data_IF_129244825233
#
_entry.id   IF_129244825233
#
_cell.length_a   1.000
_cell.length_b   1.000
_cell.length_c   1.000
_cell.angle_alpha   90.00
_cell.angle_beta   90.00
_cell.angle_gamma   90.00
#
_symmetry.space_group_name_H-M   'P 1'
#
loop_
_entity.id
_entity.type
_entity.pdbx_description
1 polymer ?
#
# COMPACT_ATOMS: atom_id res chain seq x y z
N UNK A 1 18.15 -11.08 -41.04
CA UNK A 1 17.39 -12.39 -41.97
C UNK A 1 15.92 -11.72 -41.15
N UNK A 2 15.89 -11.01 -40.10
CA UNK A 2 14.52 -10.52 -39.79
C UNK A 2 14.46 -9.03 -40.46
N UNK A 3 15.27 -8.49 -40.46
CA UNK A 3 14.77 -7.03 -40.89
C UNK A 3 14.67 -6.77 -42.25
N UNK A 4 15.49 -7.81 -43.37
CA UNK A 4 15.32 -7.92 -44.82
C UNK A 4 13.80 -8.47 -45.44
N UNK A 5 12.92 -8.97 -44.19
CA UNK A 5 12.00 -9.05 -44.50
C UNK A 5 10.56 -8.55 -44.60
N UNK A 6 10.98 -6.98 -43.22
CA UNK A 6 10.66 -6.02 -43.01
C UNK A 6 10.65 -5.12 -43.91
N UNK A 7 11.09 -4.92 -45.22
CA UNK A 7 11.17 -4.35 -46.12
C UNK A 7 10.63 -4.68 -47.42
N UNK A 8 9.56 -5.36 -47.87
CA UNK A 8 9.28 -6.38 -48.70
C UNK A 8 7.79 -6.16 -48.85
N UNK A 9 7.25 -5.29 -47.65
CA UNK A 9 5.64 -4.88 -47.45
C UNK A 9 5.73 -3.37 -47.14
N UNK A 10 5.41 -2.63 -48.28
CA UNK A 10 5.05 -0.95 -48.81
C UNK A 10 5.00 -0.37 -47.29
N UNK A 11 6.12 0.84 -47.06
CA UNK A 11 6.10 0.98 -45.98
C UNK A 11 5.34 2.29 -45.69
N UNK A 12 5.64 3.30 -44.25
CA UNK A 12 5.84 4.54 -44.65
C UNK A 12 6.44 4.53 -43.15
N UNK A 13 8.09 4.99 -42.73
CA UNK A 13 8.67 5.40 -41.89
C UNK A 13 8.38 6.28 -41.43
N UNK A 14 8.37 6.81 -39.93
CA UNK A 14 8.33 8.07 -39.13
C UNK A 14 9.84 8.74 -38.65
N UNK A 15 9.46 9.94 -39.37
CA UNK A 15 10.40 11.14 -39.00
C UNK A 15 9.77 12.37 -38.82
N UNK A 16 9.92 13.59 -37.82
CA UNK A 16 9.82 14.72 -37.82
C UNK A 16 8.24 14.86 -37.70
N UNK A 17 7.75 15.22 -36.14
CA UNK A 17 7.19 16.85 -35.69
C UNK A 17 7.39 16.73 -34.11
N UNK A 18 8.86 17.44 -33.49
CA UNK A 18 8.67 18.04 -32.46
C UNK A 18 8.34 19.24 -33.10
N UNK A 19 6.91 20.03 -32.12
CA UNK A 19 7.32 21.01 -31.21
C UNK A 19 5.95 21.35 -30.52
N UNK A 20 5.95 21.81 -29.07
CA UNK A 20 4.84 22.30 -28.52
C UNK A 20 3.17 22.01 -28.29
N UNK A 21 3.80 21.61 -27.00
CA UNK A 21 2.39 21.47 -26.20
C UNK A 21 2.56 21.87 -24.69
N UNK A 22 2.96 23.30 -24.03
CA UNK A 22 2.27 23.68 -23.21
C UNK A 22 1.14 24.06 -22.71
N UNK A 23 0.69 23.76 -21.52
CA UNK A 23 0.00 24.33 -20.51
C UNK A 23 -1.81 24.88 -21.27
N UNK A 24 -2.96 24.27 -20.95
CA UNK A 24 -3.97 25.29 -20.25
C UNK A 24 -4.85 24.57 -20.23
N UNK A 25 -5.42 24.62 -18.47
CA UNK A 25 -6.13 23.75 -18.17
C UNK A 25 -7.75 23.65 -18.42
N UNK A 26 -8.70 22.48 -18.47
CA UNK A 26 -9.76 22.09 -18.24
C UNK A 26 -10.95 23.38 -17.87
N UNK A 27 -10.75 24.05 -18.78
CA UNK A 27 -12.30 24.96 -18.72
C UNK A 27 -13.39 24.31 -19.80
N UNK A 28 -14.34 23.60 -19.24
CA UNK A 28 -15.62 23.20 -20.37
C UNK A 28 -16.03 24.54 -21.35
N UNK A 29 -15.77 24.75 -22.26
CA UNK A 29 -16.23 25.46 -23.37
C UNK A 29 -16.42 24.53 -24.37
N UNK A 30 -17.82 24.17 -24.38
CA UNK A 30 -18.06 24.04 -25.94
C UNK A 30 -18.07 24.31 -26.94
N UNK A 31 -16.90 24.11 -27.79
CA UNK A 31 -16.61 24.70 -29.13
C UNK A 31 -17.59 24.16 -30.07
N UNK A 32 -18.84 24.81 -30.73
CA UNK A 32 -19.32 23.97 -31.96
C UNK A 32 -19.06 23.79 -33.44
N UNK A 33 -17.74 23.59 -33.64
CA UNK A 33 -17.14 22.69 -34.80
C UNK A 33 -18.62 23.30 -35.59
N UNK A 34 -18.76 24.58 -36.17
CA UNK A 34 -19.51 24.93 -37.18
C UNK A 34 -18.73 23.70 -38.57
N UNK A 35 -19.20 23.15 -39.02
CA UNK A 35 -18.68 22.56 -40.39
C UNK A 35 -18.86 23.59 -41.60
N UNK A 36 -17.71 24.35 -41.82
CA UNK A 36 -17.58 24.83 -42.90
C UNK A 36 -18.22 24.29 -44.20
N UNK A 37 -19.68 24.45 -44.43
CA UNK A 37 -20.12 24.26 -45.72
C UNK A 37 -20.05 25.59 -46.77
N UNK A 38 -19.83 25.21 -47.76
CA UNK A 38 -19.25 25.87 -49.22
C UNK A 38 -21.15 26.52 -48.77
N UNK A 39 -20.57 28.37 -49.03
CA UNK A 39 -21.38 29.54 -49.75
C UNK A 39 -21.02 29.38 -50.99
N UNK A 40 -21.88 28.66 -51.67
CA UNK A 40 -22.08 29.91 -53.44
C UNK A 40 -22.48 30.80 -53.10
N UNK A 41 -21.29 31.96 -53.81
CA UNK A 41 -21.53 33.06 -54.27
C UNK A 41 -22.76 33.48 -54.74
N UNK A 42 -23.45 33.94 -54.67
CA UNK A 42 -24.62 34.41 -55.81
C UNK A 42 -24.36 35.82 -56.09
N UNK A 43 -24.22 36.53 -56.82
CA UNK A 43 -23.85 37.99 -57.27
C UNK A 43 -25.24 38.71 -56.84
N UNK A 44 -25.34 39.08 -55.68
CA UNK A 44 -25.93 40.58 -55.74
C UNK A 44 -25.14 41.62 -54.64
N UNK A 45 -24.38 41.80 -54.96
CA UNK A 45 -23.16 42.96 -54.39
C UNK A 45 -24.44 44.24 -53.64
N UNK A 46 -25.49 44.02 -53.36
CA UNK A 46 -26.08 45.51 -52.45
C UNK A 46 -25.50 44.63 -50.79
N UNK A 47 -25.03 45.76 -50.42
CA UNK A 47 -24.23 45.87 -48.94
C UNK A 47 -25.24 45.47 -47.78
N UNK A 48 -25.38 44.40 -47.06
CA UNK A 48 -26.74 43.68 -46.53
C UNK A 48 -26.78 44.98 -45.55
N UNK A 49 -28.05 45.87 -45.34
CA UNK A 49 -28.12 46.59 -44.27
C UNK A 49 -28.17 45.85 -43.21
N UNK A 50 -27.45 46.69 -42.23
CA UNK A 50 -27.36 46.36 -40.73
C UNK A 50 -28.46 46.56 -40.22
N UNK A 51 -29.49 46.35 -39.52
CA UNK A 51 -30.80 46.61 -38.59
C UNK A 51 -30.57 46.86 -37.90
N UNK A 52 -29.98 47.94 -37.16
CA UNK A 52 -29.81 48.31 -35.38
C UNK A 52 -31.02 48.11 -34.67
N UNK A 53 -31.89 48.19 -35.31
CA UNK A 53 -33.48 47.84 -34.52
C UNK A 53 -33.86 46.48 -34.14
N UNK A 54 -33.63 46.22 -33.17
CA UNK A 54 -33.71 45.10 -32.10
C UNK A 54 -35.07 44.59 -32.67
N UNK A 55 -34.71 43.34 -33.53
CA UNK A 55 -35.75 42.80 -33.96
C UNK A 55 -36.34 41.77 -32.63
N UNK A 56 -37.66 42.92 -32.49
CA UNK A 56 -38.79 41.60 -31.11
C UNK A 56 -38.36 39.81 -30.71
N UNK A 57 -36.94 39.73 -30.18
CA UNK A 57 -36.67 38.26 -29.67
C UNK A 57 -38.24 37.60 -29.34
N UNK A 58 -38.44 36.77 -30.74
CA UNK A 58 -39.49 36.13 -30.63
C UNK A 58 -38.99 34.70 -29.49
N UNK A 59 -39.87 34.78 -28.29
CA UNK A 59 -39.60 33.86 -27.74
C UNK A 59 -40.08 32.28 -27.85
N UNK A 60 -38.64 31.52 -28.64
CA UNK A 60 -38.70 30.35 -28.85
C UNK A 60 -39.21 29.56 -27.80
N UNK A 61 -40.04 29.07 -27.90
CA UNK A 61 -40.87 27.64 -26.49
C UNK A 61 -40.20 27.11 -26.32
N UNK A 62 -39.89 27.69 -24.95
CA UNK A 62 -38.67 26.56 -23.96
C UNK A 62 -38.63 25.21 -24.03
N UNK A 63 -37.79 24.51 -24.00
CA UNK A 63 -38.40 22.96 -24.34
C UNK A 63 -38.39 22.36 -23.34
N UNK A 64 -39.55 21.40 -23.29
CA UNK A 64 -39.65 20.86 -22.53
C UNK A 64 -39.32 19.78 -21.93
N UNK A 65 -38.77 19.86 -20.83
CA UNK A 65 -38.14 18.45 -19.85
C UNK A 65 -38.94 17.45 -20.09
N UNK A 66 -38.65 16.13 -20.98
CA UNK A 66 -39.57 15.12 -20.77
C UNK A 66 -39.11 14.57 -19.35
N UNK A 67 -39.91 14.05 -18.53
CA UNK A 67 -39.51 13.53 -17.55
C UNK A 67 -38.99 11.92 -17.84
N UNK A 68 -37.94 11.59 -17.39
CA UNK A 68 -37.68 9.85 -17.43
C UNK A 68 -37.90 9.20 -16.71
N UNK A 69 -38.26 7.89 -16.73
CA UNK A 69 -38.69 7.15 -16.38
C UNK A 69 -37.69 6.45 -15.45
N UNK A 70 -37.65 6.65 -14.17
CA UNK A 70 -36.31 6.24 -13.10
C UNK A 70 -36.67 4.70 -12.76
N UNK A 71 -36.07 3.86 -13.54
CA UNK A 71 -35.99 2.40 -13.43
C UNK A 71 -36.29 1.57 -11.75
N UNK A 72 -36.32 1.09 -10.88
CA UNK A 72 -36.05 0.69 -9.59
C UNK A 72 -34.60 0.43 -9.92
N UNK A 73 -33.66 0.87 -7.86
CA UNK A 73 -32.45 0.04 -8.11
C UNK A 73 -32.25 -0.79 -7.51
N UNK A 74 -31.16 -1.55 -8.73
CA UNK A 74 -30.71 -2.98 -8.78
C UNK A 74 -30.59 -3.57 -7.49
N UNK A 75 -30.34 -2.80 -6.32
CA UNK A 75 -30.61 -3.54 -5.01
C UNK A 75 -31.36 -4.35 -4.65
N UNK A 76 -33.16 -4.15 -5.22
CA UNK A 76 -34.10 -4.10 -4.43
C UNK A 76 -34.58 -5.46 -5.23
N UNK A 77 -33.83 -6.18 -6.45
CA UNK A 77 -33.80 -6.70 -7.24
C UNK A 77 -33.26 -8.15 -7.39
N UNK A 78 -32.06 -7.83 -6.46
CA UNK A 78 -30.89 -8.67 -6.40
C UNK A 78 -31.63 -9.78 -5.47
N UNK A 79 -30.93 -11.40 -5.36
CA UNK A 79 -31.20 -12.03 -4.31
C UNK A 79 -30.50 -12.47 -3.38
N UNK A 80 -30.93 -12.64 -1.90
CA UNK A 80 -30.09 -12.85 -1.13
C UNK A 80 -28.89 -13.46 -0.71
N UNK A 81 -29.16 -14.96 -1.87
CA UNK A 81 -27.99 -15.63 -2.14
C UNK A 81 -26.87 -15.69 -3.26
N UNK A 82 -27.51 -14.71 -3.90
CA UNK A 82 -26.47 -14.29 -4.63
C UNK A 82 -24.74 -14.01 -4.59
N UNK A 83 -24.08 -14.84 -5.66
CA UNK A 83 -22.40 -14.61 -5.25
C UNK A 83 -22.26 -13.10 -5.73
N UNK A 84 -21.70 -12.96 -4.05
CA UNK A 84 -21.60 -11.65 -3.93
C UNK A 84 -19.84 -10.73 -4.90
N UNK A 85 -19.49 -11.59 -5.26
CA UNK A 85 -18.53 -11.30 -6.23
C UNK A 85 -18.52 -11.13 -8.16
N UNK A 86 -19.81 -10.82 -7.95
CA UNK A 86 -20.69 -10.99 -9.54
C UNK A 86 -21.21 -9.74 -8.94
N UNK A 87 -21.48 -9.35 -8.22
CA UNK A 87 -22.12 -8.03 -7.88
C UNK A 87 -21.04 -6.87 -7.60
N UNK A 88 -20.13 -7.23 -7.20
CA UNK A 88 -18.45 -6.25 -6.80
C UNK A 88 -17.53 -6.86 -7.13
N UNK A 89 -16.86 -6.74 -8.48
CA UNK A 89 -15.93 -7.70 -8.86
C UNK A 89 -14.78 -6.87 -8.42
N UNK A 90 -14.64 -5.97 -8.54
CA UNK A 90 -13.47 -4.41 -8.55
C UNK A 90 -13.38 -3.52 -7.49
N UNK A 91 -12.18 -2.49 -7.17
CA UNK A 91 -12.41 -1.70 -6.74
C UNK A 91 -13.16 -0.57 -7.73
N UNK A 92 -14.22 0.14 -6.93
CA UNK A 92 -14.86 1.09 -7.82
C UNK A 92 -15.49 2.03 -6.20
N UNK A 93 -15.69 3.21 -6.26
CA UNK A 93 -16.72 3.99 -5.31
C UNK A 93 -17.88 3.60 -5.22
N UNK A 94 -18.44 3.59 -3.58
CA UNK A 94 -19.82 2.88 -3.18
C UNK A 94 -20.62 3.43 -4.32
N UNK A 95 -21.82 2.41 -4.76
CA UNK A 95 -22.89 2.78 -5.16
C UNK A 95 -24.07 2.23 -4.55
N UNK A 96 -24.82 3.58 -4.03
CA UNK A 96 -26.34 3.04 -3.36
C UNK A 96 -27.10 2.02 -3.87
N UNK A 97 -27.33 2.20 -5.44
CA UNK A 97 -28.05 1.47 -5.47
C UNK A 97 -28.06 -0.19 -6.19
N UNK A 98 -26.00 -0.83 -5.85
CA UNK A 98 -25.44 -1.48 -6.05
C UNK A 98 -25.60 -2.75 -5.08
N UNK A 99 -25.20 -1.54 -3.64
CA UNK A 99 -25.39 -2.34 -2.31
C UNK A 99 -26.63 -2.61 -1.59
N UNK A 100 -26.98 -4.05 -1.44
CA UNK A 100 -28.06 -3.97 -0.65
C UNK A 100 -28.49 -3.91 0.71
N UNK A 101 -27.42 -2.88 1.36
CA UNK A 101 -26.82 -2.91 3.04
C UNK A 101 -27.66 -1.35 3.11
N UNK A 102 -28.20 -1.35 4.44
CA UNK A 102 -29.03 0.18 4.66
C UNK A 102 -27.52 0.69 5.43
N UNK A 103 -26.89 1.09 4.68
CA UNK A 103 -25.76 1.67 5.79
C UNK A 103 -26.01 3.54 5.96
N UNK A 104 -25.60 3.82 6.70
CA UNK A 104 -25.84 5.62 6.74
C UNK A 104 -24.33 6.09 7.40
N UNK A 105 -24.03 7.36 7.20
CA UNK A 105 -22.79 7.84 7.80
C UNK A 105 -23.32 9.30 7.51
N UNK A 106 -22.59 10.00 8.99
CA UNK A 106 -22.33 11.00 9.08
C UNK A 106 -22.84 11.82 10.16
N UNK A 107 -22.35 13.08 10.83
CA UNK A 107 -22.86 13.42 11.68
C UNK A 107 -23.94 14.40 11.95
N UNK A 108 -25.01 13.39 12.80
CA UNK A 108 -26.64 14.28 12.93
C UNK A 108 -26.56 15.09 13.45
N UNK A 109 -27.25 16.21 12.84
CA UNK A 109 -27.97 17.37 13.95
C UNK A 109 -28.53 16.92 15.40
N UNK A 110 -28.87 17.78 16.57
CA UNK A 110 -29.60 16.96 17.46
C UNK A 110 -31.06 16.75 17.24
N UNK A 111 -31.85 15.74 17.37
CA UNK A 111 -32.49 15.26 16.87
C UNK A 111 -32.55 14.62 15.92
N UNK A 112 -32.31 14.50 14.65
CA UNK A 112 -32.35 13.81 13.72
C UNK A 112 -31.38 12.58 13.29
N UNK A 113 -31.56 11.73 12.27
CA UNK A 113 -30.78 10.48 12.00
C UNK A 113 -29.68 11.24 11.18
N UNK A 114 -28.77 10.26 11.26
CA UNK A 114 -27.84 9.61 10.37
C UNK A 114 -28.23 9.66 8.85
N UNK A 115 -27.45 10.60 7.97
CA UNK A 115 -27.91 10.64 6.49
C UNK A 115 -27.92 9.39 6.38
N UNK A 116 -28.53 9.01 5.05
CA UNK A 116 -28.97 7.81 4.44
C UNK A 116 -27.70 7.68 3.21
N UNK A 117 -27.49 6.28 2.67
CA UNK A 117 -27.00 5.83 1.58
C UNK A 117 -26.96 7.05 0.33
N UNK A 118 -27.83 7.17 -0.05
CA UNK A 118 -28.48 7.93 -1.18
C UNK A 118 -27.65 9.47 -0.95
N UNK A 119 -27.16 9.90 -2.22
CA UNK A 119 -26.33 11.45 -2.15
C UNK A 119 -25.59 11.71 -0.71
N UNK A 120 -24.73 10.70 -0.37
CA UNK A 120 -23.94 10.30 0.86
C UNK A 120 -22.79 10.73 0.58
N UNK A 121 -22.05 12.22 0.35
CA UNK A 121 -20.52 11.85 0.16
C UNK A 121 -19.63 11.29 0.94
N UNK A 122 -19.86 11.27 2.19
CA UNK A 122 -19.22 10.87 2.98
C UNK A 122 -18.76 9.04 2.53
N UNK A 123 -19.95 8.57 2.29
CA UNK A 123 -19.60 7.08 1.50
C UNK A 123 -19.11 7.11 0.36
N UNK A 124 -18.93 7.90 -0.34
CA UNK A 124 -17.81 8.01 -1.80
C UNK A 124 -16.57 7.92 -1.62
N UNK A 125 -15.73 9.06 -0.27
CA UNK A 125 -14.67 9.49 -0.04
C UNK A 125 -14.15 8.13 0.26
N UNK A 126 -14.60 6.83 1.16
CA UNK A 126 -14.19 6.11 2.03
C UNK A 126 -13.56 5.18 0.65
N UNK A 127 -12.48 4.14 0.43
CA UNK A 127 -11.73 3.82 -0.01
C UNK A 127 -12.33 1.99 0.82
N UNK A 128 -13.70 1.63 -0.01
CA UNK A 128 -14.04 0.76 0.04
C UNK A 128 -13.46 -1.12 -0.20
N UNK A 129 -13.96 -1.69 0.55
CA UNK A 129 -13.13 -3.47 0.40
C UNK A 129 -14.13 -3.73 0.02
N UNK A 130 -15.13 -4.10 -0.71
CA UNK A 130 -16.54 -4.40 -1.10
C UNK A 130 -15.75 -5.66 -2.00
N UNK A 131 -14.79 -5.91 -2.44
CA UNK A 131 -14.52 -6.18 -3.71
C UNK A 131 -14.01 -7.42 -2.86
N UNK A 132 -13.10 -7.35 -1.72
CA UNK A 132 -12.42 -8.24 -1.03
C UNK A 132 -12.83 -8.69 -0.09
N UNK A 133 -14.15 -9.27 -0.50
CA UNK A 133 -14.52 -10.03 0.66
C UNK A 133 -13.93 -11.36 1.01
N UNK A 134 -14.36 -12.17 2.20
CA UNK A 134 -13.40 -13.60 2.22
C UNK A 134 -13.94 -14.60 1.38
N UNK A 135 -15.23 -14.32 1.04
CA UNK A 135 -15.21 -15.53 0.31
C UNK A 135 -14.34 -15.48 -0.95
N UNK A 136 -14.53 -14.05 -1.99
CA UNK A 136 -14.08 -13.48 -3.58
C UNK A 136 -12.66 -14.15 -2.68
N UNK A 137 -11.59 -13.79 -1.68
CA UNK A 137 -10.37 -13.67 -1.62
C UNK A 137 -9.64 -15.18 -1.58
N UNK A 138 -10.95 -15.90 -1.37
CA UNK A 138 -10.82 -17.66 -1.35
C UNK A 138 -10.28 -17.95 -2.41
N UNK A 139 -11.83 -17.70 -3.48
CA UNK A 139 -11.46 -17.89 -4.81
C UNK A 139 -10.44 -17.34 -6.09
N UNK A 140 -10.03 -16.11 -5.12
CA UNK A 140 -9.02 -15.52 -6.14
C UNK A 140 -7.94 -16.10 -5.59
N UNK A 141 -7.15 -16.42 -4.68
CA UNK A 141 -6.29 -17.34 -3.78
C UNK A 141 -6.10 -18.61 -4.51
N UNK A 142 -7.66 -19.49 -4.80
CA UNK A 142 -7.46 -20.54 -5.48
C UNK A 142 -7.05 -20.62 -7.37
N UNK A 143 -7.91 -19.67 -7.63
CA UNK A 143 -7.25 -19.31 -8.88
C UNK A 143 -5.68 -18.99 -8.88
N UNK A 144 -5.06 -18.38 -8.29
CA UNK A 144 -3.66 -17.68 -8.26
C UNK A 144 -2.86 -18.87 -7.51
N UNK A 145 -3.20 -20.31 -7.29
CA UNK A 145 -2.48 -21.01 -6.72
C UNK A 145 -1.46 -21.79 -7.42
N UNK A 146 -2.53 -21.72 -9.22
CA UNK A 146 -1.34 -22.37 -9.90
C UNK A 146 -0.23 -21.59 -10.39
N UNK A 147 -0.32 -20.57 -10.08
CA UNK A 147 1.14 -19.62 -10.65
C UNK A 147 2.46 -19.84 -9.40
N UNK A 148 1.69 -20.29 -8.14
CA UNK A 148 2.64 -20.64 -6.77
C UNK A 148 3.43 -21.49 -7.39
N UNK A 149 5.16 -21.66 -6.83
CA UNK A 149 5.80 -22.81 -6.33
C UNK A 149 5.56 -22.90 -4.82
N UNK A 150 6.24 -24.21 -4.43
CA UNK A 150 6.00 -24.81 -3.40
C UNK A 150 7.72 -23.91 -3.19
N UNK A 151 7.97 -23.71 -1.92
CA UNK A 151 9.19 -23.68 -0.75
C UNK A 151 10.11 -24.65 -0.88
N UNK A 152 11.52 -24.63 -1.26
CA UNK A 152 12.36 -25.75 -0.78
C UNK A 152 12.04 -26.75 0.36
N UNK A 153 12.42 -27.63 0.83
CA UNK A 153 12.84 -28.53 1.63
C UNK A 153 13.90 -28.56 2.34
N UNK A 154 14.15 -28.30 3.27
CA UNK A 154 15.75 -28.31 3.97
C UNK A 154 16.51 -26.95 4.40
N UNK A 155 15.74 -25.88 4.09
CA UNK A 155 16.14 -24.87 4.45
C UNK A 155 15.39 -24.01 5.52
N UNK A 156 14.52 -24.56 6.32
CA UNK A 156 13.09 -23.80 7.02
C UNK A 156 14.24 -22.53 8.03
N UNK A 157 15.24 -23.33 8.49
CA UNK A 157 16.16 -23.13 9.13
C UNK A 157 16.94 -21.79 8.89
N UNK A 158 17.22 -20.45 9.54
CA UNK A 158 18.24 -18.83 9.51
C UNK A 158 19.31 -20.07 9.20
N UNK A 159 19.76 -20.72 10.08
CA UNK A 159 21.39 -21.02 10.08
C UNK A 159 21.46 -22.03 8.63
N UNK A 160 20.73 -23.23 8.01
CA UNK A 160 20.87 -23.47 6.73
C UNK A 160 21.01 -22.98 6.10
N UNK A 161 20.00 -21.53 5.75
CA UNK A 161 19.97 -20.31 4.72
C UNK A 161 21.16 -19.51 4.88
N UNK A 162 21.77 -19.86 6.12
CA UNK A 162 23.23 -18.79 5.42
C UNK A 162 24.62 -19.80 5.18
N UNK A 163 24.18 -21.07 5.85
CA UNK A 163 25.55 -22.23 5.31
C UNK A 163 25.75 -22.16 3.70
N UNK A 164 24.36 -22.56 3.19
CA UNK A 164 23.89 -22.54 1.65
C UNK A 164 24.11 -21.09 1.30
N UNK A 165 23.50 -20.37 1.08
CA UNK A 165 23.23 -18.97 0.55
C UNK A 165 24.05 -17.96 1.26
N UNK A 166 25.27 -17.78 1.91
CA UNK A 166 26.00 -16.62 2.45
C UNK A 166 26.09 -15.32 1.74
N UNK A 167 25.43 -14.81 1.05
CA UNK A 167 25.27 -13.73 -0.10
C UNK A 167 23.91 -13.70 0.08
N UNK A 168 23.37 -12.58 0.69
CA UNK A 168 22.17 -12.09 0.69
C UNK A 168 21.52 -10.58 0.07
N UNK A 169 21.15 -10.61 -1.08
CA UNK A 169 20.80 -9.18 -1.97
C UNK A 169 19.52 -8.74 -1.15
N UNK A 170 19.51 -7.47 -0.58
CA UNK A 170 18.54 -6.71 -0.58
C UNK A 170 18.13 -5.42 -1.92
N UNK A 171 16.76 -5.70 -2.24
CA UNK A 171 16.18 -4.64 -2.97
C UNK A 171 15.03 -4.15 -2.40
N UNK A 172 14.59 -2.95 -2.42
CA UNK A 172 13.51 -2.42 -2.56
C UNK A 172 12.81 -1.85 -3.93
N UNK A 173 11.64 -2.13 -4.30
CA UNK A 173 10.59 -1.51 -4.61
C UNK A 173 9.41 -0.81 -4.41
N UNK A 174 9.44 0.55 -4.53
CA UNK A 174 8.57 1.53 -4.37
C UNK A 174 7.18 1.46 -5.27
N UNK A 175 6.05 1.79 -4.61
CA UNK A 175 4.96 2.05 -5.31
C UNK A 175 3.61 2.97 -4.93
N UNK A 176 3.51 4.12 -5.86
CA UNK A 176 3.18 5.69 -5.41
C UNK A 176 2.04 5.66 -6.63
N UNK A 177 0.48 6.33 -5.91
CA UNK A 177 0.04 7.00 -6.79
C UNK A 177 0.30 8.21 -7.69
N UNK A 178 1.59 8.35 -7.87
CA UNK A 178 2.07 8.98 -9.25
C UNK A 178 1.98 8.36 -10.53
N UNK A 179 1.55 9.36 -11.82
CA UNK A 179 1.58 8.42 -13.22
C UNK A 179 3.43 8.52 -13.64
N UNK A 180 3.91 8.52 -12.92
CA UNK A 180 5.52 8.01 -13.07
C UNK A 180 5.82 6.67 -12.01
N UNK A 181 6.10 6.07 -12.73
CA UNK A 181 6.58 4.52 -11.86
C UNK A 181 7.74 4.86 -11.52
N UNK A 182 8.86 5.43 -11.52
CA UNK A 182 10.03 6.17 -11.56
C UNK A 182 10.39 6.27 -10.11
N UNK A 183 11.50 5.61 -9.43
CA UNK A 183 11.94 6.23 -7.97
C UNK A 183 13.57 6.20 -7.59
N UNK A 184 14.39 6.45 -7.55
CA UNK A 184 15.60 6.44 -7.69
C UNK A 184 16.40 6.07 -6.72
N UNK A 185 15.22 5.41 -5.10
CA UNK A 185 15.76 5.02 -4.34
C UNK A 185 15.81 3.29 -4.63
N UNK A 186 14.92 3.06 -5.74
CA UNK A 186 14.93 1.43 -6.20
C UNK A 186 16.02 1.08 -7.17
N UNK A 187 17.14 1.84 -7.60
CA UNK A 187 18.56 1.70 -7.66
C UNK A 187 19.50 1.04 -7.07
N UNK A 188 19.34 1.15 -5.25
CA UNK A 188 20.13 0.57 -4.09
C UNK A 188 20.18 -0.67 -3.97
N UNK A 189 21.09 -1.31 -4.16
CA UNK A 189 21.17 -2.56 -4.10
C UNK A 189 22.15 -2.68 -2.59
N UNK A 190 21.83 -3.34 -1.54
CA UNK A 190 22.75 -3.90 -0.14
C UNK A 190 22.75 -5.33 -0.78
N UNK A 191 24.15 -5.48 -0.63
CA UNK A 191 24.85 -6.99 -0.55
C UNK A 191 25.23 -7.08 1.21
N UNK A 192 24.95 -8.31 1.80
CA UNK A 192 25.48 -8.75 3.22
C UNK A 192 26.12 -9.68 2.50
N UNK A 193 27.38 -9.97 3.22
CA UNK A 193 27.98 -11.26 3.06
C UNK A 193 28.07 -12.16 4.66
N UNK A 194 28.30 -12.87 4.70
CA UNK A 194 28.70 -13.32 6.24
C UNK A 194 29.69 -14.89 5.80
N UNK A 195 30.78 -14.18 6.44
CA UNK A 195 31.36 -15.23 6.24
C UNK A 195 31.98 -16.53 7.24
N UNK A 196 32.65 -17.70 6.98
CA UNK A 196 32.21 -19.05 8.27
C UNK A 196 33.49 -18.38 9.63
N UNK A 197 34.31 -17.97 9.10
CA UNK A 197 35.02 -17.27 10.22
C UNK A 197 34.76 -16.20 10.96
N UNK A 198 33.53 -15.16 10.91
CA UNK A 198 32.31 -14.71 11.74
C UNK A 198 31.98 -15.27 12.55
N UNK A 199 31.62 -16.63 12.88
CA UNK A 199 31.62 -17.49 13.67
C UNK A 199 32.49 -17.89 14.59
N UNK A 200 33.56 -17.62 14.48
CA UNK A 200 34.67 -18.06 15.08
C UNK A 200 35.06 -17.07 16.10
N UNK A 201 34.28 -15.85 15.95
CA UNK A 201 34.84 -14.45 16.68
C UNK A 201 34.70 -14.84 18.56
N UNK A 202 36.35 -14.72 18.73
CA UNK A 202 36.40 -14.93 19.91
C UNK A 202 35.53 -13.51 21.29
N UNK A 203 35.69 -13.96 22.51
CA UNK A 203 35.16 -13.37 23.53
C UNK A 203 35.63 -12.00 23.44
N UNK A 204 36.34 -11.87 23.20
CA UNK A 204 37.44 -10.28 23.31
C UNK A 204 37.02 -9.72 21.83
N UNK A 205 36.57 -10.01 21.14
CA UNK A 205 36.14 -9.34 20.32
C UNK A 205 34.83 -8.89 20.10
N UNK A 206 33.93 -9.62 20.84
CA UNK A 206 32.52 -9.26 21.28
C UNK A 206 32.67 -7.74 21.76
N UNK A 207 31.79 -6.79 21.16
CA UNK A 207 31.38 -5.48 21.07
C UNK A 207 30.35 -5.23 22.28
N UNK A 208 29.86 -6.32 22.34
CA UNK A 208 28.35 -6.61 23.62
C UNK A 208 29.14 -7.66 24.75
N UNK A 209 28.79 -7.99 25.85
CA UNK A 209 28.84 -8.65 26.85
C UNK A 209 27.55 -9.71 26.56
N UNK A 210 27.47 -11.43 26.24
CA UNK A 210 26.49 -11.66 25.94
C UNK A 210 26.88 -12.77 27.44
N UNK A 211 25.88 -12.92 28.04
CA UNK A 211 25.69 -13.71 29.04
C UNK A 211 25.96 -15.20 28.92
N UNK A 212 24.96 -15.55 27.96
CA UNK A 212 25.37 -16.87 27.31
C UNK A 212 26.70 -17.77 27.03
N UNK A 213 27.29 -18.46 27.81
CA UNK A 213 28.77 -19.05 27.78
C UNK A 213 29.66 -17.96 28.26
N UNK A 214 29.23 -17.06 29.42
CA UNK A 214 30.09 -16.20 29.96
C UNK A 214 30.39 -16.93 31.19
N UNK A 215 31.90 -15.98 31.93
CA UNK A 215 32.71 -16.59 32.92
C UNK A 215 31.52 -16.25 34.20
N UNK A 216 30.75 -15.21 34.31
CA UNK A 216 29.77 -14.69 35.29
C UNK A 216 28.58 -15.74 35.33
N UNK A 217 28.16 -16.67 34.02
CA UNK A 217 27.01 -17.57 34.35
C UNK A 217 27.82 -18.90 35.00
N UNK A 218 28.74 -18.76 34.11
CA UNK A 218 29.64 -20.10 34.91
C UNK A 218 30.01 -19.72 36.19
N UNK A 219 30.25 -18.99 36.92
CA UNK A 219 30.62 -18.33 38.47
C UNK A 219 28.88 -18.37 39.11
N UNK A 220 27.79 -18.18 38.47
CA UNK A 220 26.29 -18.24 38.82
C UNK A 220 26.17 -19.42 39.28
N UNK A 221 26.44 -20.51 38.12
CA UNK A 221 26.02 -21.79 38.41
C UNK A 221 26.67 -22.48 39.43
N UNK A 222 28.34 -22.34 39.75
CA UNK A 222 29.13 -22.78 41.05
C UNK A 222 28.38 -22.33 41.81
N UNK A 223 27.70 -21.26 42.28
CA UNK A 223 26.81 -20.61 43.31
C UNK A 223 25.70 -21.70 43.95
N UNK A 224 25.19 -21.65 42.55
CA UNK A 224 23.59 -22.79 42.67
C UNK A 224 24.26 -23.89 42.94
N UNK A 225 25.21 -24.51 42.49
CA UNK A 225 25.55 -25.96 42.54
C UNK A 225 25.86 -26.30 43.94
N UNK A 226 26.19 -25.18 44.81
CA UNK A 226 26.36 -24.90 46.18
C UNK A 226 25.55 -24.52 47.17
N UNK A 227 24.60 -24.40 46.73
CA UNK A 227 23.44 -23.96 47.42
C UNK A 227 22.53 -24.89 47.27
N UNK A 228 22.10 -25.83 48.12
CA UNK A 228 20.88 -26.43 48.64
C UNK A 228 19.68 -25.79 48.66
N UNK A 229 19.17 -24.95 48.49
CA UNK A 229 18.28 -24.31 48.62
C UNK A 229 17.87 -24.02 47.16
N UNK A 230 17.07 -24.05 46.27
CA UNK A 230 16.20 -23.79 44.79
C UNK A 230 16.08 -22.19 44.74
N UNK A 231 17.09 -21.11 44.47
CA UNK A 231 17.10 -19.98 44.19
C UNK A 231 16.24 -19.53 42.85
N UNK A 232 15.36 -18.87 43.28
CA UNK A 232 14.04 -18.11 42.58
C UNK A 232 14.81 -17.63 41.01
N UNK A 233 14.21 -18.56 40.13
CA UNK A 233 14.60 -17.55 38.34
C UNK A 233 14.40 -16.17 38.53
N UNK A 234 13.28 -15.57 39.11
CA UNK A 234 13.24 -14.15 38.76
C UNK A 234 14.66 -13.38 39.43
N UNK A 235 15.38 -14.08 40.45
CA UNK A 235 16.67 -13.26 41.12
C UNK A 235 18.33 -13.68 39.69
N UNK A 236 17.84 -14.85 39.35
CA UNK A 236 18.99 -15.03 38.14
C UNK A 236 18.87 -14.58 37.05
N UNK A 237 17.29 -13.93 36.63
CA UNK A 237 17.12 -13.34 35.84
C UNK A 237 17.38 -11.65 35.74
N UNK A 238 17.26 -11.06 37.24
CA UNK A 238 17.46 -9.92 37.94
C UNK A 238 19.40 -9.92 37.39
N UNK A 239 20.21 -11.05 38.27
CA UNK A 239 21.24 -10.61 38.41
C UNK A 239 21.58 -10.74 37.06
N UNK A 240 21.47 -11.52 35.78
CA UNK A 240 21.93 -11.59 34.54
C UNK A 240 21.37 -10.47 34.06
N UNK A 241 20.49 -9.64 33.83
CA UNK A 241 19.90 -8.36 33.47
C UNK A 241 21.37 -7.23 33.87
N UNK A 242 21.49 -7.46 35.11
CA UNK A 242 22.58 -6.51 35.96
C UNK A 242 23.81 -6.63 35.66
N UNK A 243 24.03 -7.87 35.05
CA UNK A 243 25.39 -8.12 34.36
C UNK A 243 25.63 -7.35 33.32
N UNK A 244 24.56 -7.67 32.18
CA UNK A 244 24.46 -7.30 31.24
C UNK A 244 24.63 -5.82 30.88
N UNK A 245 23.84 -5.26 31.58
CA UNK A 245 24.00 -3.56 31.93
C UNK A 245 24.97 -3.38 32.31
N UNK A 246 25.60 -3.47 33.31
CA UNK A 246 27.07 -3.17 33.96
C UNK A 246 28.40 -3.40 32.64
N UNK A 247 28.04 -4.33 32.37
CA UNK A 247 29.16 -4.46 31.25
C UNK A 247 29.05 -4.12 29.92
N UNK A 248 27.60 -3.17 29.29
CA UNK A 248 27.50 -3.04 28.02
C UNK A 248 27.21 -1.55 27.80
N UNK A 249 26.46 -0.91 29.34
CA UNK A 249 25.99 0.39 29.46
C UNK A 249 27.38 1.35 30.19
N UNK A 250 28.21 0.35 30.71
CA UNK A 250 29.68 1.01 31.47
C UNK A 250 28.99 1.19 33.37
N UNK A 251 30.48 1.14 33.47
CA UNK A 251 30.58 1.62 35.41
C UNK A 251 30.20 2.60 35.60
N UNK A 252 28.82 2.82 36.17
CA UNK A 252 28.92 3.95 36.73
C UNK A 252 27.96 3.89 38.05
N UNK A 253 27.92 4.49 39.19
CA UNK A 253 27.84 4.80 40.43
C UNK A 253 26.24 3.73 40.57
N UNK A 254 25.21 4.32 40.18
CA UNK A 254 23.69 3.10 39.83
C UNK A 254 23.75 1.81 39.44
N UNK A 255 24.99 1.57 38.14
CA UNK A 255 24.85 0.30 37.54
C UNK A 255 25.70 -0.49 38.85
N UNK A 256 27.15 0.03 39.61
CA UNK A 256 27.45 -0.89 40.92
C UNK A 256 26.83 -1.34 41.76
N UNK A 257 25.92 -0.05 42.44
CA UNK A 257 25.05 -0.17 43.23
C UNK A 257 24.16 -1.16 42.73
N UNK A 258 23.20 -1.44 41.70
CA UNK A 258 22.67 -2.68 41.72
C UNK A 258 23.07 -3.71 41.46
N UNK A 259 24.19 -3.64 40.74
CA UNK A 259 25.06 -5.14 40.62
C UNK A 259 25.36 -5.52 42.38
N UNK A 260 25.66 -4.60 42.98
CA UNK A 260 25.76 -5.00 44.37
C UNK A 260 24.36 -5.43 44.90
N UNK A 261 23.27 -5.16 45.29
CA UNK A 261 22.14 -5.08 45.12
C UNK A 261 21.52 -6.66 45.04
N UNK A 262 21.82 -6.93 43.61
CA UNK A 262 21.14 -8.63 43.00
C UNK A 262 22.19 -8.87 43.71
N UNK A 263 23.59 -8.99 43.93
CA UNK A 263 24.46 -10.58 44.19
C UNK A 263 24.25 -10.57 46.23
N UNK A 264 23.60 -9.24 46.02
CA UNK A 264 23.30 -9.51 48.09
C UNK A 264 21.90 -10.27 48.06
N UNK A 265 21.06 -10.35 47.09
CA UNK A 265 20.14 -11.18 47.16
C UNK A 265 20.26 -12.65 46.51
N UNK A 266 21.49 -12.92 45.58
CA UNK A 266 21.64 -13.35 45.12
C UNK A 266 22.34 -14.82 46.46
N UNK A 267 23.46 -14.46 47.12
CA UNK A 267 23.68 -14.95 48.49
C UNK A 267 22.45 -14.90 49.52
N UNK A 268 21.49 -14.40 49.50
CA UNK A 268 20.91 -14.52 50.85
C UNK A 268 20.78 -13.28 51.82
N UNK A 269 21.97 -12.43 51.51
CA UNK A 269 22.42 -11.36 52.31
C UNK A 269 21.47 -10.21 52.67
N UNK A 270 20.80 -10.34 51.75
CA UNK A 270 19.61 -9.19 52.01
C UNK A 270 18.85 -9.34 52.67
#
# INVERSE_FOLDING_TARGET
DIEDKMLKLGGVTPRLYSQVLRLAASCNIHTTLSTFSELKAEENEEFRTLELRSKKFVRQPARVMKSHNVVPPRYKRQKVDQDWGNVWPAARTFHPASVPLPVRQGYPASGQVTPDKWGNAELMKIPNFLHLTPPVIKRQCEALKKFCTPWPSGIETAAEQEKYFPVMVSKSTYLHSSPTLRDQKARIVTLRKTEPWEHEKEVADRERYIWEGSPSQAALQAIIDSNEDSTPEEVIEEYKKVVIDLHNEGEDEPTLSRYRDSVMKLVGLA
#
